data_IF_286479222006
#
_entry.id   IF_286479222006
#
_cell.length_a   1.000
_cell.length_b   1.000
_cell.length_c   1.000
_cell.angle_alpha   90.00
_cell.angle_beta   90.00
_cell.angle_gamma   90.00
#
_symmetry.space_group_name_H-M   'P 1'
#
loop_
_entity.id
_entity.type
_entity.pdbx_description
1 polymer ?
#
# COMPACT_ATOMS: atom_id res chain seq x y z
N UNK A 1 0.21 19.17 -3.22
CA UNK A 1 -0.22 17.64 -2.35
C UNK A 1 -0.51 16.94 -2.72
N UNK A 2 0.85 16.06 -3.19
CA UNK A 2 1.19 14.90 -2.48
C UNK A 2 0.47 14.28 -1.83
N UNK A 3 0.35 13.39 -2.27
CA UNK A 3 0.57 11.89 -2.35
C UNK A 3 0.35 10.99 -0.85
N UNK A 4 0.03 9.70 -1.15
CA UNK A 4 0.82 8.78 -0.85
C UNK A 4 0.04 7.34 -0.31
N UNK A 5 -0.35 6.34 -1.24
CA UNK A 5 0.59 4.94 -1.20
C UNK A 5 -0.29 4.25 -0.40
N UNK A 6 -0.57 2.64 0.03
CA UNK A 6 0.15 1.79 -0.18
C UNK A 6 -0.34 0.62 -0.21
N UNK A 7 -0.11 -0.34 -1.43
CA UNK A 7 0.32 -1.95 -1.11
C UNK A 7 0.41 -2.89 0.27
N UNK A 8 -0.69 -3.89 0.43
CA UNK A 8 -0.23 -5.46 0.17
C UNK A 8 -1.41 -6.18 -0.57
N UNK A 9 -0.88 -6.91 -1.50
CA UNK A 9 -0.22 -8.50 -1.29
C UNK A 9 -0.77 -9.75 -0.47
N UNK A 10 -0.99 -10.54 -1.16
CA UNK A 10 -0.87 -12.02 -0.42
C UNK A 10 -2.17 -12.88 -0.56
N UNK A 11 -2.32 -13.98 -1.69
CA UNK A 11 -2.00 -15.13 -1.53
C UNK A 11 -2.90 -15.93 -2.01
N UNK A 12 -2.44 -16.37 -3.23
CA UNK A 12 -3.00 -18.01 -4.43
C UNK A 12 -2.15 -18.78 -3.33
N UNK A 13 -3.71 -19.17 -2.61
CA UNK A 13 -3.64 -20.56 -2.08
C UNK A 13 -5.01 -21.77 -2.84
N UNK A 14 -4.73 -22.65 -3.23
CA UNK A 14 -5.97 -23.66 -3.65
C UNK A 14 -6.09 -24.28 -2.37
N UNK A 15 -7.07 -24.59 -2.02
CA UNK A 15 -8.03 -25.95 -1.37
C UNK A 15 -9.05 -25.60 -1.45
N UNK A 16 -9.67 -26.42 -2.38
CA UNK A 16 -11.22 -27.54 -2.57
C UNK A 16 -11.29 -27.59 -0.67
N UNK A 17 -12.51 -27.44 -0.50
CA UNK A 17 -13.07 -28.34 0.46
C UNK A 17 -14.58 -27.87 0.60
N UNK A 18 -15.13 -28.95 0.01
CA UNK A 18 -16.70 -29.42 1.16
C UNK A 18 -17.71 -28.59 1.41
N UNK A 19 -18.69 -28.36 1.28
CA UNK A 19 -20.00 -27.67 1.68
C UNK A 19 -20.37 -28.46 2.42
N UNK A 20 -19.83 -28.21 4.10
CA UNK A 20 -20.57 -28.70 5.00
C UNK A 20 -21.86 -27.35 5.37
N UNK A 21 -22.69 -28.09 5.07
CA UNK A 21 -23.73 -27.26 5.68
C UNK A 21 -23.25 -26.90 7.32
N UNK A 22 -23.35 -26.18 8.17
CA UNK A 22 -23.85 -25.78 9.41
C UNK A 22 -24.60 -24.80 9.45
N UNK A 23 -25.60 -25.28 9.60
CA UNK A 23 -26.84 -24.65 10.47
C UNK A 23 -26.76 -23.47 11.94
N UNK A 24 -25.65 -22.47 11.22
CA UNK A 24 -25.27 -21.43 12.58
C UNK A 24 -24.68 -19.74 11.48
N UNK A 25 -25.92 -19.36 11.02
CA UNK A 25 -25.34 -18.15 11.10
C UNK A 25 -26.69 -16.88 10.41
N UNK A 26 -28.17 -17.02 11.53
CA UNK A 26 -29.20 -16.23 11.09
C UNK A 26 -28.76 -14.60 11.51
N UNK A 27 -27.68 -14.15 11.89
CA UNK A 27 -27.02 -12.96 12.70
C UNK A 27 -25.90 -12.59 11.65
N UNK A 28 -25.43 -12.53 10.46
CA UNK A 28 -24.63 -11.85 9.61
C UNK A 28 -25.81 -9.98 8.92
N UNK A 29 -25.52 -9.34 10.08
CA UNK A 29 -25.69 -7.86 9.94
C UNK A 29 -25.09 -7.74 8.27
N UNK A 30 -24.69 -7.55 7.28
CA UNK A 30 -24.23 -6.89 6.18
C UNK A 30 -24.79 -5.31 6.20
N UNK A 31 -23.66 -4.51 7.45
CA UNK A 31 -24.27 -3.10 7.00
C UNK A 31 -23.49 -2.51 5.03
N UNK A 32 -24.45 -2.32 4.57
CA UNK A 32 -24.46 -2.17 2.79
C UNK A 32 -24.21 -0.70 2.94
N UNK A 33 -23.45 -0.68 2.03
CA UNK A 33 -23.05 1.61 1.55
C UNK A 33 -24.12 1.69 0.69
N UNK A 34 -24.96 2.84 1.10
CA UNK A 34 -26.02 3.61 0.33
C UNK A 34 -25.79 3.20 -1.36
N UNK A 35 -24.53 3.06 -2.22
CA UNK A 35 -24.88 3.18 -2.78
C UNK A 35 -24.78 1.66 -3.77
N UNK A 36 -24.24 0.71 -3.12
CA UNK A 36 -24.77 -1.06 -3.02
C UNK A 36 -26.52 -1.30 -3.13
N UNK A 37 -27.09 -0.78 -2.01
CA UNK A 37 -28.18 -0.62 -1.50
C UNK A 37 -29.27 -0.70 -2.53
N UNK A 38 -28.92 1.29 -3.16
CA UNK A 38 -29.64 1.81 -4.39
C UNK A 38 -29.82 0.71 -5.55
N UNK A 39 -28.08 -0.04 -5.60
CA UNK A 39 -28.24 -1.03 -7.44
C UNK A 39 -29.34 -2.47 -6.95
N UNK A 40 -29.05 -2.82 -5.72
CA UNK A 40 -30.10 -3.45 -5.07
C UNK A 40 -31.20 -3.81 -5.74
N UNK A 41 -32.07 -3.00 -4.75
CA UNK A 41 -33.05 -1.75 -5.08
C UNK A 41 -33.73 -1.63 -6.49
N UNK A 42 -32.87 -1.26 -7.38
CA UNK A 42 -32.90 -1.15 -8.41
C UNK A 42 -33.18 -2.41 -9.82
N UNK A 43 -32.36 -3.18 -8.87
CA UNK A 43 -32.39 -4.35 -9.81
C UNK A 43 -33.79 -5.40 -9.31
N UNK A 44 -33.87 -5.50 -7.97
CA UNK A 44 -35.55 -6.03 -7.36
C UNK A 44 -36.46 -5.47 -7.74
N UNK A 45 -36.84 -3.97 -8.20
CA UNK A 45 -37.82 -3.46 -8.66
C UNK A 45 -37.52 -3.59 -10.16
N UNK A 46 -36.37 -3.78 -10.89
CA UNK A 46 -36.93 -4.01 -12.03
C UNK A 46 -37.09 -5.29 -12.48
N UNK A 47 -36.97 -6.77 -11.85
CA UNK A 47 -37.26 -7.74 -12.00
C UNK A 47 -39.05 -8.03 -11.03
N UNK A 48 -39.02 -7.47 -10.41
CA UNK A 48 -40.34 -6.88 -10.14
C UNK A 48 -41.50 -6.08 -11.67
N UNK A 49 -40.91 -5.87 -11.88
CA UNK A 49 -41.38 -5.29 -13.35
C UNK A 49 -41.81 -6.10 -14.51
N UNK A 50 -40.26 -6.91 -14.65
CA UNK A 50 -40.58 -7.73 -15.63
C UNK A 50 -42.08 -9.22 -15.40
N UNK A 51 -41.59 -9.26 -13.95
CA UNK A 51 -42.22 -10.38 -13.52
C UNK A 51 -43.94 -9.98 -14.04
N UNK A 52 -44.31 -8.53 -13.35
CA UNK A 52 -45.48 -7.93 -13.67
C UNK A 52 -45.79 -7.81 -14.88
N UNK A 53 -45.15 -7.36 -15.81
CA UNK A 53 -45.17 -7.58 -17.57
C UNK A 53 -45.87 -8.54 -18.02
N UNK A 54 -44.90 -10.08 -17.28
CA UNK A 54 -45.55 -11.24 -18.05
C UNK A 54 -46.74 -11.65 -17.70
N UNK A 55 -46.97 -11.54 -15.95
CA UNK A 55 -48.45 -11.61 -15.96
C UNK A 55 -49.64 -10.86 -16.67
N UNK A 56 -48.95 -10.02 -16.98
CA UNK A 56 -50.09 -9.12 -17.57
C UNK A 56 -50.50 -9.70 -18.84
N UNK A 57 -48.99 -9.92 -19.94
CA UNK A 57 -49.18 -10.59 -20.99
C UNK A 57 -49.97 -11.94 -20.79
N UNK A 58 -49.68 -12.95 -20.16
CA UNK A 58 -50.21 -13.92 -19.99
C UNK A 58 -51.82 -13.71 -19.94
N UNK A 59 -52.44 -13.19 -19.01
CA UNK A 59 -53.66 -12.28 -18.90
C UNK A 59 -54.73 -11.82 -20.27
N UNK A 60 -53.83 -11.03 -20.64
CA UNK A 60 -54.11 -10.67 -22.18
C UNK A 60 -53.86 -12.10 -23.19
N UNK A 61 -53.57 -12.98 -23.35
CA UNK A 61 -54.17 -13.93 -23.80
C UNK A 61 -54.83 -14.83 -23.46
N UNK A 62 -54.93 -15.10 -22.02
CA UNK A 62 -55.92 -15.95 -21.96
C UNK A 62 -57.48 -14.76 -22.20
N UNK A 63 -57.63 -13.94 -22.02
CA UNK A 63 -58.30 -13.40 -22.43
C UNK A 63 -58.75 -13.27 -23.88
N UNK A 64 -57.44 -12.94 -24.81
CA UNK A 64 -57.89 -13.18 -26.10
C UNK A 64 -58.81 -14.61 -26.51
N UNK A 65 -58.18 -15.99 -25.77
CA UNK A 65 -58.62 -16.76 -25.63
C UNK A 65 -59.78 -17.25 -25.95
N UNK A 66 -60.16 -16.70 -24.84
CA UNK A 66 -61.60 -16.98 -23.78
C UNK A 66 -62.67 -15.98 -25.08
N UNK A 67 -62.09 -14.99 -25.67
CA UNK A 67 -62.79 -14.63 -26.70
C UNK A 67 -63.32 -15.28 -28.00
N UNK A 68 -61.95 -15.81 -28.11
CA UNK A 68 -61.84 -16.80 -29.40
C UNK A 68 -62.80 -18.38 -28.82
N UNK A 69 -62.85 -18.54 -28.10
CA UNK A 69 -63.36 -19.97 -27.82
C UNK A 69 -64.98 -19.29 -27.57
N UNK A 70 -65.36 -17.94 -27.14
CA UNK A 70 -66.71 -17.82 -27.24
C UNK A 70 -67.04 -17.54 -28.78
N UNK A 71 -66.22 -16.46 -29.35
CA UNK A 71 -66.68 -16.98 -31.52
C UNK A 71 -66.94 -18.07 -31.82
N UNK A 72 -65.84 -19.06 -31.36
CA UNK A 72 -66.37 -20.73 -31.86
C UNK A 72 -67.41 -21.12 -31.72
N UNK A 73 -68.10 -20.59 -30.64
CA UNK A 73 -69.09 -21.48 -29.65
C UNK A 73 -70.47 -20.99 -30.50
N UNK A 74 -70.54 -19.69 -31.32
CA UNK A 74 -71.45 -19.08 -32.23
C UNK A 74 -70.89 -19.46 -33.68
N UNK A 75 -69.88 -20.19 -34.19
CA UNK A 75 -69.92 -20.86 -35.53
C UNK A 75 -70.14 -21.85 -36.39
N UNK A 76 -71.33 -22.47 -35.11
CA UNK A 76 -72.16 -23.40 -35.47
C UNK A 76 -73.14 -23.84 -36.53
N UNK A 77 -73.76 -22.57 -36.95
CA UNK A 77 -74.91 -22.24 -37.84
C UNK A 77 -74.31 -22.29 -39.59
N UNK A 78 -72.73 -22.70 -39.69
CA UNK A 78 -72.86 -22.90 -41.47
C UNK A 78 -72.43 -24.14 -42.10
N UNK A 79 -72.04 -25.00 -41.08
CA UNK A 79 -72.25 -26.44 -41.47
C UNK A 79 -73.24 -27.14 -41.52
N UNK A 80 -74.47 -26.78 -40.99
CA UNK A 80 -75.64 -27.17 -40.69
C UNK A 80 -75.79 -27.31 -42.21
N UNK A 81 -75.79 -25.70 -42.59
CA UNK A 81 -76.48 -25.63 -43.66
C UNK A 81 -76.10 -26.15 -45.29
N UNK A 82 -75.07 -27.08 -45.24
CA UNK A 82 -74.48 -27.73 -46.55
C UNK A 82 -74.76 -29.42 -46.27
N UNK A 83 -74.80 -29.88 -45.44
CA UNK A 83 -75.53 -31.12 -45.10
C UNK A 83 -77.19 -30.77 -45.71
N UNK A 84 -78.15 -30.32 -45.28
CA UNK A 84 -79.49 -29.95 -45.86
C UNK A 84 -79.08 -30.04 -47.18
N UNK A 85 -78.21 -29.00 -47.97
CA UNK A 85 -77.85 -28.85 -49.20
C UNK A 85 -78.00 -30.15 -50.06
N UNK A 86 -77.01 -31.15 -49.27
CA UNK A 86 -76.49 -32.07 -49.80
C UNK A 86 -77.68 -33.36 -50.22
N UNK A 87 -78.08 -33.42 -48.61
CA UNK A 87 -79.58 -34.55 -48.59
C UNK A 87 -80.65 -34.39 -49.80
N UNK A 88 -80.93 -32.70 -49.88
CA UNK A 88 -81.71 -32.32 -51.23
C UNK A 88 -81.37 -32.21 -52.67
N UNK A 89 -80.41 -32.36 -52.79
CA UNK A 89 -80.04 -32.86 -54.25
C UNK A 89 -79.71 -34.33 -54.37
N UNK A 90 -79.86 -35.38 -53.00
CA UNK A 90 -79.73 -36.58 -53.19
C UNK A 90 -80.72 -37.11 -53.16
N UNK A 91 -82.30 -36.47 -52.35
CA UNK A 91 -83.94 -37.13 -52.92
C UNK A 91 -83.95 -36.65 -53.94
N UNK A 92 -83.41 -35.54 -54.12
CA UNK A 92 -84.18 -34.95 -55.97
C UNK A 92 -83.46 -35.67 -57.06
N UNK A 93 -82.33 -36.87 -56.95
CA UNK A 93 -82.05 -37.70 -57.73
C UNK A 93 -82.62 -39.09 -57.88
N UNK A 94 -83.16 -39.38 -56.04
CA UNK A 94 -83.61 -40.45 -56.47
C UNK A 94 -85.11 -40.28 -56.26
N UNK A 95 -85.94 -39.59 -56.39
CA UNK A 95 -87.11 -39.35 -56.63
C UNK A 95 -87.01 -39.29 -58.69
N UNK A 96 -86.30 -38.87 -59.26
CA UNK A 96 -86.35 -38.71 -61.07
C UNK A 96 -85.99 -40.09 -61.10
N UNK A 97 -85.43 -41.59 -60.25
CA UNK A 97 -85.00 -42.87 -60.76
C UNK A 97 -85.62 -44.15 -60.66
N UNK A 98 -87.10 -43.52 -59.51
CA UNK A 98 -88.17 -44.10 -59.32
C UNK A 98 -89.29 -44.06 -60.16
N UNK A 99 -89.37 -43.23 -61.23
CA UNK A 99 -90.83 -42.54 -61.85
C UNK A 99 -90.66 -43.50 -63.60
N UNK A 100 -89.27 -43.74 -64.01
CA UNK A 100 -89.40 -44.39 -65.24
C UNK A 100 -89.57 -45.99 -65.33
N UNK A 101 -90.02 -46.67 -64.56
CA UNK A 101 -90.63 -48.61 -64.78
C UNK A 101 -92.13 -48.48 -64.68
N UNK A 102 -92.80 -48.07 -65.63
CA UNK A 102 -93.58 -48.65 -66.07
C UNK A 102 -94.49 -48.56 -67.24
N UNK A 103 -95.28 -49.29 -67.92
CA UNK A 103 -95.20 -48.84 -69.51
C UNK A 103 -94.30 -48.75 -70.78
N UNK A 104 -93.88 -50.29 -71.55
CA UNK A 104 -94.51 -50.55 -72.78
C UNK A 104 -95.53 -51.14 -73.24
N UNK A 105 -96.72 -51.10 -74.51
CA UNK A 105 -95.94 -51.90 -75.52
C UNK A 105 -95.98 -50.96 -77.25
N UNK A 106 -94.56 -51.29 -77.81
CA UNK A 106 -94.60 -52.07 -78.83
C UNK A 106 -94.88 -51.03 -80.58
N UNK A 107 -93.80 -51.19 -81.31
CA UNK A 107 -94.09 -50.97 -82.89
C UNK A 107 -93.90 -49.50 -83.32
N UNK A 108 -92.85 -48.68 -83.63
CA UNK A 108 -92.68 -48.14 -85.01
C UNK A 108 -91.11 -47.44 -84.85
N UNK A 109 -90.40 -48.66 -84.74
CA UNK A 109 -89.33 -48.42 -84.25
C UNK A 109 -87.93 -48.53 -85.82
N UNK A 110 -88.00 -48.10 -86.90
CA UNK A 110 -87.20 -48.47 -88.08
C UNK A 110 -87.15 -47.43 -88.60
N UNK A 111 -87.47 -46.40 -88.64
CA UNK A 111 -87.56 -44.90 -89.92
C UNK A 111 -86.77 -43.85 -89.21
N UNK A 112 -86.53 -44.20 -87.43
CA UNK A 112 -86.04 -42.22 -86.90
C UNK A 112 -84.63 -42.34 -86.89
N UNK A 113 -84.36 -44.02 -87.45
CA UNK A 113 -82.60 -44.21 -86.76
C UNK A 113 -81.78 -43.52 -87.65
N UNK A 114 -81.79 -43.21 -88.75
CA UNK A 114 -80.99 -42.90 -89.78
C UNK A 114 -81.10 -41.01 -90.08
N UNK A 115 -82.27 -40.26 -89.48
CA UNK A 115 -82.29 -38.97 -89.43
C UNK A 115 -81.72 -38.42 -87.88
N UNK A 116 -81.47 -39.31 -86.81
CA UNK A 116 -80.66 -39.33 -86.07
C UNK A 116 -78.64 -39.61 -85.72
N UNK A 117 -79.01 -40.41 -86.94
CA UNK A 117 -77.64 -40.78 -87.04
C UNK A 117 -76.97 -39.71 -88.19
N UNK A 118 -77.99 -39.27 -89.24
CA UNK A 118 -77.21 -37.84 -89.83
C UNK A 118 -77.22 -36.41 -88.93
N UNK A 119 -78.27 -36.01 -88.14
CA UNK A 119 -78.10 -34.89 -87.07
C UNK A 119 -76.79 -35.43 -85.94
N UNK A 120 -76.54 -36.60 -85.49
CA UNK A 120 -75.38 -36.75 -85.26
C UNK A 120 -73.80 -36.56 -85.37
N UNK A 121 -73.70 -36.97 -86.87
CA UNK A 121 -72.62 -36.56 -87.98
C UNK A 121 -72.81 -35.37 -87.48
N UNK A 122 -73.47 -34.62 -88.26
CA UNK A 122 -73.79 -32.91 -88.08
C UNK A 122 -72.86 -32.10 -87.06
N UNK A 123 -73.73 -32.47 -85.80
CA UNK A 123 -73.17 -32.01 -84.47
C UNK A 123 -72.05 -32.34 -84.23
N UNK A 124 -71.56 -33.51 -84.91
CA UNK A 124 -70.03 -34.18 -83.89
C UNK A 124 -68.95 -33.55 -85.07
N UNK A 125 -69.57 -32.81 -86.25
CA UNK A 125 -68.16 -31.66 -87.19
C UNK A 125 -68.67 -30.54 -86.98
N UNK A 126 -69.71 -30.07 -86.48
CA UNK A 126 -69.83 -28.92 -85.70
C UNK A 126 -69.25 -28.45 -84.28
N UNK A 127 -69.21 -29.26 -83.48
CA UNK A 127 -68.23 -29.37 -82.35
C UNK A 127 -67.02 -29.46 -82.48
N UNK A 128 -66.96 -30.70 -83.49
CA UNK A 128 -65.14 -30.62 -83.89
C UNK A 128 -64.26 -29.16 -84.09
N UNK A 129 -65.14 -27.89 -85.15
CA UNK A 129 -64.83 -26.90 -85.56
C UNK A 129 -64.90 -25.91 -84.41
N UNK A 130 -65.84 -26.28 -83.69
CA UNK A 130 -65.69 -25.10 -82.55
C UNK A 130 -64.90 -25.39 -81.75
N UNK A 131 -64.30 -26.58 -81.18
CA UNK A 131 -63.65 -27.24 -80.64
C UNK A 131 -61.87 -26.48 -81.17
N UNK A 132 -61.39 -26.47 -82.31
CA UNK A 132 -60.45 -25.78 -83.04
C UNK A 132 -60.40 -24.37 -83.49
N UNK A 133 -61.22 -23.45 -83.14
CA UNK A 133 -61.88 -22.17 -82.64
C UNK A 133 -61.49 -21.85 -81.26
N UNK A 134 -61.82 -22.65 -80.51
CA UNK A 134 -61.62 -22.40 -78.79
C UNK A 134 -60.21 -22.38 -78.71
N UNK A 135 -59.79 -23.39 -79.61
CA UNK A 135 -58.18 -23.75 -79.09
C UNK A 135 -57.47 -22.60 -79.52
N UNK A 136 -57.40 -22.27 -81.10
CA UNK A 136 -57.14 -21.61 -81.56
C UNK A 136 -56.88 -19.78 -80.42
N UNK A 137 -57.94 -19.44 -79.84
CA UNK A 137 -58.59 -18.38 -79.09
C UNK A 137 -57.40 -18.47 -78.00
N UNK A 138 -57.76 -19.82 -77.00
CA UNK A 138 -56.72 -20.18 -76.18
C UNK A 138 -55.29 -19.89 -76.26
N UNK A 139 -54.90 -20.67 -77.69
CA UNK A 139 -53.31 -20.73 -77.94
C UNK A 139 -53.09 -19.33 -78.43
N UNK A 140 -53.53 -18.10 -78.66
CA UNK A 140 -53.44 -16.75 -79.18
C UNK A 140 -53.51 -15.87 -77.72
N UNK A 141 -54.36 -16.43 -76.91
CA UNK A 141 -54.81 -15.83 -75.67
C UNK A 141 -53.40 -16.18 -74.40
N UNK A 142 -52.63 -17.39 -74.83
CA UNK A 142 -51.89 -18.02 -74.28
C UNK A 142 -50.75 -17.76 -74.16
N UNK A 143 -50.00 -16.62 -75.52
CA UNK A 143 -48.85 -16.86 -76.61
C UNK A 143 -49.07 -15.09 -76.08
N UNK A 144 -50.08 -14.51 -76.12
CA UNK A 144 -50.26 -13.09 -75.16
C UNK A 144 -49.76 -12.73 -73.70
N UNK A 145 -50.37 -13.86 -73.04
CA UNK A 145 -50.14 -13.71 -71.61
C UNK A 145 -48.90 -13.74 -71.52
N UNK A 146 -48.10 -15.20 -72.08
CA UNK A 146 -46.55 -15.23 -71.78
C UNK A 146 -46.10 -14.29 -72.15
N UNK A 147 -46.07 -13.24 -73.23
CA UNK A 147 -45.09 -12.25 -73.76
C UNK A 147 -45.09 -11.02 -72.63
N UNK A 148 -46.21 -11.04 -72.07
CA UNK A 148 -46.66 -10.16 -71.02
C UNK A 148 -45.84 -10.42 -69.48
N UNK A 149 -46.50 -11.92 -69.50
CA UNK A 149 -45.49 -12.06 -68.60
C UNK A 149 -43.84 -12.07 -68.55
N UNK A 150 -43.07 -12.77 -69.58
CA UNK A 150 -41.59 -12.40 -69.77
C UNK A 150 -41.45 -10.84 -70.40
N UNK A 151 -41.99 -9.40 -70.40
CA UNK A 151 -41.65 -8.47 -70.65
C UNK A 151 -41.94 -8.08 -68.79
N UNK A 152 -42.41 -8.53 -68.16
CA UNK A 152 -42.71 -8.10 -66.79
C UNK A 152 -41.71 -8.79 -65.92
N UNK A 153 -41.37 -10.05 -66.10
CA UNK A 153 -40.22 -10.73 -65.52
C UNK A 153 -39.00 -9.72 -65.55
N UNK A 154 -38.70 -9.26 -66.94
CA UNK A 154 -37.16 -8.69 -67.22
C UNK A 154 -37.02 -7.41 -66.57
N UNK A 155 -38.54 -6.90 -66.65
CA UNK A 155 -38.75 -5.45 -65.72
C UNK A 155 -38.15 -5.66 -64.11
N UNK A 156 -38.87 -6.64 -63.72
CA UNK A 156 -38.56 -7.24 -62.08
C UNK A 156 -37.01 -7.38 -61.86
N UNK A 157 -36.63 -8.21 -62.62
CA UNK A 157 -35.19 -8.86 -62.69
C UNK A 157 -34.41 -7.68 -62.50
N UNK A 158 -34.49 -6.76 -63.83
CA UNK A 158 -34.05 -5.43 -63.76
C UNK A 158 -33.91 -4.33 -62.05
N UNK A 159 -34.86 -4.04 -62.02
CA UNK A 159 -35.49 -3.70 -60.82
C UNK A 159 -34.85 -4.41 -59.14
N UNK A 160 -34.66 -5.43 -59.50
CA UNK A 160 -34.73 -6.29 -58.15
C UNK A 160 -32.72 -5.67 -58.27
N UNK A 161 -31.92 -6.57 -59.64
CA UNK A 161 -31.09 -6.27 -59.65
C UNK A 161 -30.35 -4.51 -59.50
N UNK A 162 -31.23 -3.78 -59.62
CA UNK A 162 -30.71 -2.14 -59.22
C UNK A 162 -30.93 -2.35 -57.62
N UNK A 163 -31.82 -2.76 -57.08
CA UNK A 163 -32.51 -2.76 -55.76
C UNK A 163 -31.26 -3.76 -54.95
N UNK A 164 -30.62 -4.30 -55.28
CA UNK A 164 -29.14 -5.16 -54.41
C UNK A 164 -28.08 -4.54 -54.92
N UNK A 165 -28.42 -3.97 -55.88
CA UNK A 165 -26.48 -3.05 -55.85
C UNK A 165 -26.86 -1.69 -55.19
N UNK A 166 -28.05 -0.92 -54.54
CA UNK A 166 -27.94 -0.59 -54.04
C UNK A 166 -28.04 -0.49 -52.28
N UNK A 167 -28.12 -2.13 -52.31
CA UNK A 167 -28.21 -2.46 -50.61
C UNK A 167 -26.75 -2.57 -50.83
N UNK A 168 -25.98 -3.41 -51.56
CA UNK A 168 -24.95 -3.60 -51.59
C UNK A 168 -23.95 -2.75 -51.09
N UNK A 169 -23.85 -1.25 -52.23
CA UNK A 169 -23.35 -0.34 -51.73
C UNK A 169 -23.69 0.21 -50.36
N UNK A 170 -24.98 0.33 -49.74
CA UNK A 170 -25.18 0.43 -48.78
C UNK A 170 -24.27 0.03 -47.31
N UNK A 171 -24.43 -1.66 -47.61
CA UNK A 171 -23.74 -2.46 -46.45
C UNK A 171 -22.59 -2.25 -46.69
N UNK A 172 -21.81 -1.68 -47.98
CA UNK A 172 -20.47 -1.59 -47.61
C UNK A 172 -19.69 -0.25 -47.08
N UNK A 173 -20.72 0.84 -47.23
CA UNK A 173 -20.32 2.07 -46.65
C UNK A 173 -20.21 1.69 -45.27
N UNK A 174 -21.82 0.84 -44.37
CA UNK A 174 -22.02 1.03 -43.13
C UNK A 174 -20.81 0.25 -42.67
N UNK A 175 -20.24 -0.71 -43.44
CA UNK A 175 -19.27 -1.93 -43.47
C UNK A 175 -17.64 -0.98 -42.89
N UNK A 176 -17.52 -0.10 -43.96
CA UNK A 176 -16.35 0.84 -43.98
C UNK A 176 -16.06 2.04 -42.27
N UNK A 177 -17.14 2.22 -42.64
CA UNK A 177 -17.72 3.05 -41.23
C UNK A 177 -17.96 2.47 -40.27
N UNK A 178 -18.09 1.45 -39.72
CA UNK A 178 -17.82 0.64 -38.40
C UNK A 178 -16.71 -0.07 -38.82
N UNK A 179 -15.44 -0.45 -39.98
CA UNK A 179 -14.46 -0.68 -39.51
C UNK A 179 -13.46 0.36 -38.83
N UNK A 180 -13.69 1.69 -39.75
CA UNK A 180 -13.29 3.18 -39.58
C UNK A 180 -13.27 3.40 -37.75
N UNK A 181 -14.68 3.04 -37.35
CA UNK A 181 -15.01 3.20 -35.85
C UNK A 181 -13.84 2.74 -34.82
N UNK A 182 -14.21 1.16 -35.36
CA UNK A 182 -13.24 0.37 -34.96
C UNK A 182 -11.70 0.32 -34.85
N UNK A 183 -10.75 0.92 -35.99
CA UNK A 183 -9.72 1.19 -35.65
C UNK A 183 -9.52 2.59 -35.31
N UNK A 184 -9.81 3.01 -34.85
CA UNK A 184 -10.38 4.67 -34.07
C UNK A 184 -10.06 4.44 -32.42
N UNK A 185 -11.08 3.04 -32.41
CA UNK A 185 -11.37 2.81 -31.13
C UNK A 185 -9.98 1.86 -30.64
N UNK A 186 -9.45 1.62 -31.52
CA UNK A 186 -7.76 0.47 -31.66
C UNK A 186 -6.54 1.53 -31.36
N UNK A 187 -6.42 2.26 -32.18
CA UNK A 187 -5.71 2.95 -32.08
C UNK A 187 -5.71 4.31 -31.17
N UNK A 188 -7.23 4.95 -30.12
CA UNK A 188 -6.87 5.04 -29.03
C UNK A 188 -5.81 4.43 -28.07
N UNK A 189 -6.98 3.31 -27.96
CA UNK A 189 -6.36 2.24 -26.89
C UNK A 189 -4.73 2.04 -26.83
N UNK A 190 -4.37 1.95 -28.34
CA UNK A 190 -2.97 1.75 -28.16
C UNK A 190 -2.06 3.02 -27.84
N UNK A 191 -2.83 4.30 -28.31
CA UNK A 191 -1.96 5.68 -27.41
C UNK A 191 -2.17 5.65 -25.95
N UNK A 192 -3.34 5.14 -25.64
CA UNK A 192 -3.11 5.04 -24.14
C UNK A 192 -2.39 4.49 -23.57
N UNK A 193 -1.76 3.16 -24.16
CA UNK A 193 -1.29 2.16 -23.38
C UNK A 193 0.33 2.54 -23.58
N UNK A 194 0.82 3.25 -24.97
CA UNK A 194 2.00 3.89 -24.82
C UNK A 194 2.05 5.20 -23.98
N UNK A 195 1.46 6.33 -23.95
CA UNK A 195 1.39 6.59 -22.49
C UNK A 195 1.40 6.55 -21.09
N UNK A 196 0.82 5.24 -20.76
CA UNK A 196 0.73 4.68 -19.52
C UNK A 196 2.52 3.97 -19.34
N UNK A 197 2.80 3.44 -20.78
CA UNK A 197 4.16 3.13 -20.59
C UNK A 197 5.16 4.06 -20.04
N UNK A 198 5.00 5.33 -20.52
CA UNK A 198 5.73 6.04 -20.82
C UNK A 198 5.79 6.58 -19.23
N UNK A 199 4.81 7.20 -18.70
CA UNK A 199 4.48 7.31 -17.19
C UNK A 199 5.24 6.32 -16.66
N UNK A 200 4.72 4.98 -16.86
CA UNK A 200 5.65 4.12 -15.88
C UNK A 200 6.67 3.81 -15.67
N UNK A 201 7.96 4.11 -16.73
CA UNK A 201 8.79 4.53 -17.06
C UNK A 201 9.58 5.68 -16.47
N UNK A 202 9.25 7.02 -16.78
CA UNK A 202 9.12 8.07 -15.91
C UNK A 202 9.45 7.82 -14.25
N UNK A 203 8.26 7.28 -13.66
CA UNK A 203 8.36 6.69 -12.54
C UNK A 203 9.07 5.78 -12.09
N UNK A 204 9.69 4.94 -12.82
CA UNK A 204 10.69 3.94 -12.39
C UNK A 204 11.92 4.69 -12.58
N UNK A 205 11.96 6.11 -13.77
CA UNK A 205 13.37 6.52 -13.33
C UNK A 205 13.07 7.34 -11.86
N UNK A 206 12.24 8.57 -11.50
CA UNK A 206 12.07 8.72 -10.38
C UNK A 206 12.90 8.23 -9.12
N UNK A 207 11.66 6.94 -9.39
CA UNK A 207 12.09 5.99 -8.24
C UNK A 207 13.29 5.82 -8.05
N UNK A 208 14.01 5.57 -9.13
CA UNK A 208 15.79 5.47 -9.23
C UNK A 208 16.77 6.81 -8.60
N UNK A 209 15.76 7.45 -9.20
CA UNK A 209 16.67 8.78 -8.55
C UNK A 209 16.63 9.83 -7.08
N UNK A 210 15.30 8.96 -6.90
CA UNK A 210 15.29 9.27 -5.17
C UNK A 210 16.26 8.06 -4.49
N UNK A 211 16.24 7.21 -4.80
CA UNK A 211 17.02 5.95 -4.04
C UNK A 211 18.35 6.07 -4.24
N UNK A 212 19.01 6.54 -5.01
CA UNK A 212 20.29 6.94 -5.32
C UNK A 212 20.18 8.43 -4.45
N UNK A 213 20.03 9.55 -4.47
CA UNK A 213 19.70 10.31 -3.58
C UNK A 213 19.77 10.19 -2.13
N UNK A 214 18.60 9.43 -1.91
CA UNK A 214 19.06 8.62 -0.38
C UNK A 214 20.16 8.20 -0.17
N UNK A 215 20.48 6.93 -1.20
CA UNK A 215 22.22 6.28 -0.56
C UNK A 215 23.63 7.58 -0.37
N UNK A 216 23.40 8.25 -1.43
CA UNK A 216 24.04 9.70 -1.47
C UNK A 216 24.22 10.49 -0.17
N UNK A 217 22.87 11.02 0.25
CA UNK A 217 22.77 11.27 1.39
C UNK A 217 23.06 10.36 2.92
N UNK A 218 23.39 9.29 2.81
CA UNK A 218 23.08 8.48 3.77
C UNK A 218 25.09 7.98 3.73
N UNK A 219 25.60 8.36 2.43
CA UNK A 219 27.31 8.13 2.53
C UNK A 219 27.75 9.60 2.92
N UNK A 220 27.40 10.99 2.64
CA UNK A 220 27.36 11.98 2.99
C UNK A 220 27.42 11.88 4.83
N UNK A 221 26.10 11.24 5.65
CA UNK A 221 25.82 11.03 6.91
C UNK A 221 27.10 10.67 7.38
N UNK A 222 27.46 9.18 7.11
CA UNK A 222 28.28 8.35 7.26
C UNK A 222 29.69 8.94 7.50
N UNK A 223 30.18 9.46 6.35
CA UNK A 223 31.78 10.30 6.23
C UNK A 223 31.56 11.34 7.54
N UNK A 224 30.45 12.55 7.55
CA UNK A 224 30.03 13.85 8.58
C UNK A 224 30.52 12.89 9.96
N UNK A 225 30.03 11.55 10.40
CA UNK A 225 30.00 10.90 11.33
C UNK A 225 31.37 10.27 12.35
N UNK A 226 32.34 9.95 10.55
CA UNK A 226 33.93 8.97 10.92
C UNK A 226 34.47 10.68 11.11
N UNK A 227 34.43 11.96 10.52
CA UNK A 227 34.59 13.04 10.32
C UNK A 227 34.75 13.99 12.08
N UNK A 228 33.41 13.65 12.40
CA UNK A 228 33.34 14.09 13.72
C UNK A 228 34.01 13.19 14.78
N UNK A 229 33.78 12.20 14.81
CA UNK A 229 34.90 10.84 15.59
C UNK A 229 36.24 11.30 15.59
N UNK A 230 36.91 11.23 14.13
CA UNK A 230 38.27 11.86 14.47
C UNK A 230 38.37 13.34 15.08
N UNK A 231 37.90 14.43 14.53
CA UNK A 231 37.92 15.79 15.19
C UNK A 231 37.79 15.58 17.22
N UNK A 232 36.77 14.51 17.57
CA UNK A 232 37.02 14.64 18.84
C UNK A 232 38.27 13.39 19.68
N UNK A 233 38.52 12.99 18.89
CA UNK A 233 39.40 12.11 19.05
C UNK A 233 41.16 12.66 19.10
N UNK A 234 40.80 13.77 17.77
CA UNK A 234 42.06 14.56 18.40
C UNK A 234 42.16 15.72 19.24
N UNK A 235 40.82 16.23 19.16
CA UNK A 235 40.66 16.76 20.22
C UNK A 235 41.17 16.39 21.78
N UNK A 236 40.64 15.40 22.02
CA UNK A 236 41.02 14.37 23.14
C UNK A 236 42.63 14.20 23.41
N UNK A 237 43.30 14.07 22.27
CA UNK A 237 45.10 13.89 22.20
C UNK A 237 45.30 15.51 22.68
N UNK A 238 44.95 16.21 22.14
CA UNK A 238 45.14 17.61 22.13
C UNK A 238 45.11 18.27 24.22
N UNK A 239 44.06 17.82 24.51
CA UNK A 239 43.78 17.77 26.11
C UNK A 239 44.35 16.78 27.03
N UNK A 240 45.41 15.90 26.27
CA UNK A 240 45.75 14.88 27.23
C UNK A 240 47.73 15.71 27.14
N UNK A 241 47.49 16.03 26.02
CA UNK A 241 49.19 16.43 25.46
C UNK A 241 49.07 17.91 26.74
N UNK A 242 47.84 18.67 26.95
CA UNK A 242 47.90 19.60 27.43
C UNK A 242 47.75 19.74 28.88
N UNK A 243 47.41 18.65 29.02
CA UNK A 243 47.40 18.22 30.72
C UNK A 243 48.39 17.14 31.38
N UNK A 244 49.68 16.72 30.34
CA UNK A 244 51.16 15.92 30.44
C UNK A 244 52.08 17.66 30.41
N UNK A 245 51.78 18.67 29.59
CA UNK A 245 52.68 19.70 30.10
C UNK A 245 52.53 20.88 31.23
N UNK A 246 51.32 20.70 31.88
CA UNK A 246 50.74 21.59 33.35
C UNK A 246 51.25 20.54 34.10
N UNK A 247 50.82 19.28 34.23
CA UNK A 247 51.93 18.26 34.99
C UNK A 247 53.12 18.48 35.49
N UNK A 248 54.36 18.49 33.88
CA UNK A 248 55.35 18.16 33.57
C UNK A 248 55.77 19.82 34.40
N UNK A 249 55.31 21.02 34.03
CA UNK A 249 55.59 22.54 34.34
C UNK A 249 55.21 22.82 36.14
N UNK A 250 54.09 21.99 36.63
CA UNK A 250 53.72 22.12 38.00
C UNK A 250 54.68 21.47 38.78
N UNK A 251 55.41 20.34 38.31
CA UNK A 251 56.63 19.58 38.96
C UNK A 251 57.86 20.35 38.68
N UNK A 252 58.31 20.96 37.76
CA UNK A 252 59.49 21.74 37.60
C UNK A 252 59.08 22.91 38.59
N UNK A 253 58.32 23.97 38.74
CA UNK A 253 58.21 24.75 39.39
C UNK A 253 58.19 24.25 40.75
N UNK A 254 57.70 23.12 41.23
CA UNK A 254 57.62 22.53 42.93
C UNK A 254 59.44 22.33 42.86
N UNK A 255 59.73 21.51 41.89
CA UNK A 255 61.23 21.37 42.08
C UNK A 255 62.10 22.51 42.01
N UNK A 256 61.84 23.60 41.41
CA UNK A 256 62.40 24.94 41.72
C UNK A 256 62.39 25.91 42.88
N UNK A 257 61.15 25.94 43.56
CA UNK A 257 60.26 26.36 44.33
C UNK A 257 61.36 25.42 46.21
N UNK A 258 61.29 23.92 45.88
CA UNK A 258 62.48 23.06 46.82
C UNK A 258 63.60 23.67 47.10
N UNK A 259 64.09 23.72 46.10
CA UNK A 259 65.59 24.24 45.63
C UNK A 259 65.95 25.58 46.19
N UNK A 260 65.26 26.83 46.16
CA UNK A 260 65.48 28.08 46.53
C UNK A 260 64.74 28.05 48.01
N UNK A 261 64.42 27.04 48.30
CA UNK A 261 64.21 26.81 50.19
C UNK A 261 64.91 26.29 50.57
N UNK A 262 65.40 25.03 50.11
CA UNK A 262 66.86 24.57 50.40
C UNK A 262 68.04 25.66 50.49
N UNK A 263 68.26 26.58 49.45
CA UNK A 263 68.97 27.77 49.24
C UNK A 263 68.99 28.66 50.22
N UNK A 264 67.70 28.96 50.30
CA UNK A 264 67.25 30.02 51.85
C UNK A 264 67.85 29.60 53.13
N UNK A 265 67.12 28.42 53.13
CA UNK A 265 67.75 27.67 54.35
C UNK A 265 69.40 27.39 54.87
N UNK A 266 70.26 26.85 53.76
CA UNK A 266 71.45 27.11 53.44
C UNK A 266 72.58 28.39 54.28
N UNK A 267 71.49 29.36 53.50
CA UNK A 267 72.42 30.95 53.74
C UNK A 267 71.64 31.15 55.34
N UNK A 268 70.46 31.18 55.82
CA UNK A 268 70.15 30.91 57.21
C UNK A 268 70.73 30.48 58.23
N UNK A 269 71.34 29.27 57.67
CA UNK A 269 72.17 28.32 58.71
C UNK A 269 73.48 28.97 58.73
N UNK A 270 74.06 29.67 57.56
CA UNK A 270 74.97 30.47 57.57
C UNK A 270 75.45 31.30 58.25
N UNK A 271 74.10 32.25 58.03
CA UNK A 271 73.81 33.81 59.03
C UNK A 271 74.16 33.09 60.30
N UNK A 272 73.08 33.00 61.12
CA UNK A 272 72.93 31.90 61.88
C UNK A 272 74.42 31.49 62.83
N UNK A 273 75.06 30.41 62.16
CA UNK A 273 76.63 30.33 62.53
C UNK A 273 77.83 31.83 63.01
N UNK A 274 77.44 32.65 62.20
CA UNK A 274 78.38 33.54 61.91
C UNK A 274 77.68 34.75 62.91
N UNK A 275 76.36 35.11 63.40
CA UNK A 275 75.94 35.69 64.54
C UNK A 275 75.99 35.11 66.17
N UNK A 276 76.37 33.25 66.29
CA UNK A 276 76.61 32.98 67.21
C UNK A 276 77.89 33.40 67.50
N UNK A 277 79.13 33.00 66.43
CA UNK A 277 80.20 33.29 66.40
C UNK A 277 80.56 34.96 66.59
N UNK A 278 79.90 35.91 66.32
CA UNK A 278 80.12 36.84 66.61
C UNK A 278 79.58 37.05 68.70
N UNK A 279 78.39 36.55 69.29
CA UNK A 279 78.19 36.41 70.26
C UNK A 279 79.23 36.16 71.09
N UNK A 280 79.49 34.81 70.51
CA UNK A 280 80.21 34.46 71.26
C UNK A 280 82.03 34.78 71.66
N UNK A 281 82.41 36.12 70.77
CA UNK A 281 83.20 36.89 71.21
C UNK A 281 83.46 37.77 71.91
N UNK A 282 81.93 38.39 71.86
CA UNK A 282 81.32 39.71 72.99
C UNK A 282 81.47 38.81 73.91
N UNK A 283 80.99 37.88 74.48
CA UNK A 283 80.75 37.08 75.64
C UNK A 283 81.68 36.83 76.23
N UNK A 284 82.50 36.17 75.69
CA UNK A 284 84.16 36.08 76.03
C UNK A 284 84.74 37.61 76.83
N UNK A 285 84.96 38.60 75.76
CA UNK A 285 85.44 40.15 76.55
C UNK A 285 84.56 40.16 77.73
N UNK A 286 83.48 40.01 77.99
CA UNK A 286 82.74 40.44 79.19
C UNK A 286 82.72 39.43 79.83
N UNK A 287 83.28 38.24 79.87
CA UNK A 287 83.73 37.26 80.85
C UNK A 287 85.10 37.67 80.96
N UNK A 288 86.30 37.85 80.41
CA UNK A 288 87.19 38.47 81.35
C UNK A 288 87.30 39.63 81.63
N UNK A 289 86.53 40.94 81.00
CA UNK A 289 86.08 42.21 82.21
C UNK A 289 85.89 41.64 83.23
N UNK A 290 84.40 41.20 83.30
CA UNK A 290 84.22 40.70 84.77
C UNK A 290 85.03 39.91 85.26
N UNK A 291 86.07 39.06 85.08
CA UNK A 291 86.66 38.43 85.60
C UNK A 291 87.99 39.35 86.58
N UNK A 292 88.39 40.24 85.56
CA UNK A 292 89.33 41.76 86.31
C UNK A 292 89.20 41.88 86.98
N UNK A 293 87.47 42.48 87.04
CA UNK A 293 87.00 43.30 87.93
C UNK A 293 86.65 42.19 89.22
N UNK A 294 86.63 41.12 89.29
CA UNK A 294 86.64 40.39 90.23
C UNK A 294 85.09 39.57 91.24
N UNK A 295 84.34 39.86 90.06
CA UNK A 295 82.82 39.74 89.91
C UNK A 295 82.71 37.91 89.41
N UNK A 296 81.23 37.51 90.32
CA UNK A 296 80.96 36.42 90.15
C UNK A 296 80.73 36.00 88.53
N UNK A 297 81.64 35.01 88.13
CA UNK A 297 81.26 34.97 86.17
C UNK A 297 80.79 33.32 85.75
N UNK A 298 79.98 32.73 86.75
CA UNK A 298 79.72 31.92 87.17
C UNK A 298 78.03 31.70 85.83
N UNK A 299 77.72 32.75 86.38
CA UNK A 299 76.33 32.95 85.30
C UNK A 299 76.30 32.81 84.26
N UNK A 300 77.38 34.06 83.64
CA UNK A 300 77.41 34.81 82.32
C UNK A 300 78.05 32.91 81.60
N UNK A 301 78.88 32.31 81.99
CA UNK A 301 79.51 31.10 82.00
C UNK A 301 78.34 30.08 80.87
N UNK A 302 77.10 30.03 82.09
CA UNK A 302 76.22 29.54 82.13
C UNK A 302 75.13 30.14 80.73
N UNK A 303 74.71 31.38 81.02
CA UNK A 303 74.14 32.12 79.57
C UNK A 303 75.49 32.19 78.34
N UNK A 304 76.95 31.91 78.26
CA UNK A 304 77.44 31.72 77.22
C UNK A 304 77.90 30.25 76.74
N UNK A 305 76.98 29.19 76.78
CA UNK A 305 77.26 28.08 76.40
C UNK A 305 76.33 28.39 75.12
N UNK A 306 77.32 27.56 73.87
CA UNK A 306 76.93 27.20 72.37
C UNK A 306 75.82 26.89 72.55
N UNK A 307 74.81 27.72 71.54
CA UNK A 307 73.45 26.99 71.41
C UNK A 307 71.99 27.90 71.24
N UNK A 308 71.31 27.66 70.13
CA UNK A 308 70.03 29.23 69.82
C UNK A 308 69.67 28.81 71.13
N UNK A 309 69.41 29.25 72.27
CA UNK A 309 68.64 29.77 73.69
C UNK A 309 69.45 28.57 74.39
N UNK A 310 70.18 28.79 75.28
CA UNK A 310 71.21 28.38 76.37
C UNK A 310 70.26 27.62 77.73
N UNK A 311 69.22 26.14 76.89
CA UNK A 311 69.27 25.19 77.74
C UNK A 311 69.38 24.06 76.97
N UNK A 312 69.61 22.84 78.09
CA UNK A 312 70.03 21.57 77.82
C UNK A 312 69.13 20.75 76.61
N UNK A 313 68.31 21.45 75.94
CA UNK A 313 66.96 20.41 75.10
C UNK A 313 67.82 19.99 74.12
N UNK A 314 67.38 18.44 73.17
CA UNK A 314 67.31 18.28 72.02
C UNK A 314 67.17 19.66 70.87
N UNK A 315 67.80 19.76 69.82
CA UNK A 315 67.46 20.09 69.07
C UNK A 315 67.25 19.62 67.94
N UNK A 316 66.00 19.72 66.93
CA UNK A 316 65.37 19.08 65.73
C UNK A 316 65.45 20.45 64.32
N UNK A 317 66.15 20.07 63.43
CA UNK A 317 66.40 20.88 62.71
C UNK A 317 66.14 22.69 62.20
N UNK A 318 66.82 22.84 63.35
CA UNK A 318 67.45 24.48 63.82
C UNK A 318 66.45 25.72 64.04
N UNK A 319 65.27 25.16 64.21
CA UNK A 319 64.10 25.99 65.36
C UNK A 319 64.11 24.85 66.43
N UNK A 320 64.27 25.46 67.52
CA UNK A 320 63.86 24.45 68.92
C UNK A 320 62.78 25.33 69.17
N UNK A 321 61.60 23.74 68.90
CA UNK A 321 60.13 24.18 69.29
C UNK A 321 60.21 24.52 71.06
N UNK A 322 59.73 25.16 71.38
CA UNK A 322 59.44 25.21 72.95
C UNK A 322 57.91 24.67 72.76
N UNK A 323 58.26 23.45 73.36
CA UNK A 323 56.89 22.33 73.80
C UNK A 323 56.75 23.01 75.24
N UNK A 324 56.21 24.05 75.75
CA UNK A 324 56.05 24.48 76.83
C UNK A 324 54.69 24.98 76.90
N UNK A 325 53.66 24.28 77.76
CA UNK A 325 52.55 25.17 77.92
C UNK A 325 52.51 26.35 77.99
N UNK A 326 51.29 27.04 77.72
CA UNK A 326 51.12 28.70 77.51
C UNK A 326 50.84 29.22 79.13
N UNK A 327 51.08 27.85 80.54
CA UNK A 327 50.95 28.49 81.44
C UNK A 327 51.94 29.30 82.39
N UNK A 328 52.30 29.50 83.94
CA UNK A 328 53.24 29.26 84.49
C UNK A 328 53.98 28.75 84.97
N UNK A 329 53.44 27.29 84.70
CA UNK A 329 54.21 25.91 85.16
C UNK A 329 55.36 25.69 84.62
N UNK A 330 55.73 26.06 83.11
CA UNK A 330 56.88 26.20 82.35
C UNK A 330 57.26 24.40 82.14
N UNK A 331 56.24 23.50 82.03
CA UNK A 331 55.94 22.19 82.11
C UNK A 331 55.93 21.89 80.49
N UNK A 332 56.80 20.51 79.91
CA UNK A 332 56.99 20.44 78.78
C UNK A 332 55.72 19.54 78.41
N UNK A 333 55.02 19.82 77.38
CA UNK A 333 53.54 19.02 76.85
C UNK A 333 53.81 17.83 77.06
N UNK A 334 52.94 16.84 77.14
CA UNK A 334 53.14 15.22 77.25
C UNK A 334 53.06 15.13 76.31
N UNK A 335 54.27 13.88 75.77
CA UNK A 335 53.85 13.54 73.98
C UNK A 335 52.88 12.29 74.22
N UNK A 336 52.14 12.98 73.45
CA UNK A 336 50.57 12.06 72.96
C UNK A 336 50.99 10.81 72.12
N UNK A 337 52.47 10.72 71.59
CA UNK A 337 52.39 9.35 71.25
C UNK A 337 51.90 8.53 72.17
N UNK A 338 50.78 7.80 72.46
CA UNK A 338 50.70 6.55 72.95
C UNK A 338 50.65 5.45 71.66
N UNK A 339 50.64 4.50 72.28
CA UNK A 339 50.18 2.82 71.70
C UNK A 339 48.87 2.82 71.00
N UNK A 340 47.55 3.56 71.59
CA UNK A 340 46.54 4.33 71.37
C UNK A 340 45.94 5.27 70.37
N UNK A 341 47.28 5.97 70.65
CA UNK A 341 46.83 7.52 69.19
C UNK A 341 47.06 6.87 68.01
N UNK A 342 48.11 5.92 68.02
CA UNK A 342 48.76 5.18 66.80
C UNK A 342 47.51 4.16 65.89
N UNK A 343 46.69 3.20 66.97
CA UNK A 343 45.70 2.86 66.17
C UNK A 343 44.63 4.05 65.32
N UNK A 344 44.34 5.04 65.94
CA UNK A 344 43.30 5.75 65.36
C UNK A 344 43.95 6.67 63.90
N UNK A 345 45.53 7.01 64.56
CA UNK A 345 46.29 7.58 63.05
C UNK A 345 46.21 6.28 61.81
N UNK A 346 46.13 4.88 61.84
CA UNK A 346 46.30 3.68 61.04
C UNK A 346 44.93 3.70 60.81
N UNK A 347 43.33 4.14 61.61
CA UNK A 347 42.30 4.31 61.03
C UNK A 347 42.23 5.80 59.93
N UNK A 348 42.96 6.43 60.26
CA UNK A 348 42.43 7.88 59.32
C UNK A 348 43.47 7.69 58.34
N UNK A 349 45.08 7.62 58.25
CA UNK A 349 45.52 7.68 57.45
C UNK A 349 45.97 6.00 56.86
N UNK A 350 45.49 5.57 55.92
CA UNK A 350 45.23 4.13 55.17
C UNK A 350 46.85 4.44 54.14
N UNK A 351 47.52 3.30 54.74
CA UNK A 351 48.77 3.02 53.58
C UNK A 351 48.56 2.41 52.41
N UNK A 352 47.40 2.07 52.12
CA UNK A 352 46.96 0.97 50.75
C UNK A 352 45.36 1.76 50.42
N UNK A 353 46.15 2.27 48.98
CA UNK A 353 44.84 3.01 48.43
C UNK A 353 43.53 1.88 47.92
N UNK A 354 43.95 0.69 47.92
CA UNK A 354 42.76 -0.39 47.78
C UNK A 354 42.00 -0.61 48.66
N UNK A 355 42.02 -0.40 50.20
CA UNK A 355 41.04 -0.06 51.25
C UNK A 355 40.43 1.27 51.36
N UNK A 356 41.22 2.21 51.13
CA UNK A 356 40.45 3.51 50.25
C UNK A 356 39.65 3.85 49.74
N UNK A 357 39.81 3.15 48.57
CA UNK A 357 38.65 2.85 47.51
C UNK A 357 37.27 2.43 48.10
N UNK A 358 37.57 1.39 48.45
CA UNK A 358 36.37 0.07 49.17
C UNK A 358 35.81 1.24 49.93
N UNK A 359 36.39 2.02 50.85
CA UNK A 359 35.40 2.97 51.97
C UNK A 359 34.63 3.79 51.27
N UNK A 360 35.23 4.29 50.51
CA UNK A 360 34.36 5.33 49.38
C UNK A 360 33.39 4.84 48.49
N UNK A 361 32.80 3.42 48.10
CA UNK A 361 32.18 3.05 47.79
C UNK A 361 32.87 2.61 46.38
N UNK A 362 33.92 2.78 45.90
CA UNK A 362 34.80 2.39 44.62
C UNK A 362 34.76 1.07 44.72
N UNK A 363 34.34 0.08 44.57
CA UNK A 363 33.93 -1.50 43.88
C UNK A 363 35.04 -1.25 42.76
N UNK A 364 35.93 -2.47 42.75
CA UNK A 364 36.44 -2.78 41.73
C UNK A 364 35.58 -3.80 41.47
#
# INVERSE_FOLDING_TARGET
>A
LMTLTSLHLKDKYFVSSEVEKTEADLRQMVVLSKPQWQRLQDSVTGINQHSRSVIAAAQQREALHMRSKELVKHWSNTIAVSTHWSLCISSSRISHHEQYLHEKPTIHAKHNMREIHWACICISFCFRELQRHRETIIQKLAVQKQQQISNEEELIVKAVAEREAKQAREQREKGEKHAAMLNSIAAHRESMRKEQERKAEEEKQKALEMLNAKMEAAKIFMKKKELQAQKTREEGKILQDIYIQEMAEKRARHHRTKKEEKDFAERNSALIVGEENQFQKYAKQVFETAGKAGRNTFPLMKAAREGIGGGLGPVFGGLRPSYLVHDESGVEMPSYVSGTSQNIKELNETPDIQQSKKRLGFTL
#
